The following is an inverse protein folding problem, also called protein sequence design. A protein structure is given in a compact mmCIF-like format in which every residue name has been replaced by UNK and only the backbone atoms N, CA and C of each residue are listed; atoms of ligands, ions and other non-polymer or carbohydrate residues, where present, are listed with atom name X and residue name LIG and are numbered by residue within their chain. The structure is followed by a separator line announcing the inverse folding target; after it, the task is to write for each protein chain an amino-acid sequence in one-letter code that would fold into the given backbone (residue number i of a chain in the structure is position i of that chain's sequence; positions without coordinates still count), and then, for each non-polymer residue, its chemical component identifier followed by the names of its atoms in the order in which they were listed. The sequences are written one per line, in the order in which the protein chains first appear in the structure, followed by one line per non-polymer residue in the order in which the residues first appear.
data_IF_313244135702
#
_entry.id   IF_313244135702
#
_cell.length_a   1.000
_cell.length_b   1.000
_cell.length_c   1.000
_cell.angle_alpha   90.00
_cell.angle_beta   90.00
_cell.angle_gamma   90.00
#
_symmetry.space_group_name_H-M   'P 1'
#
loop_
_entity.id
_entity.type
_entity.pdbx_description
1 polymer ?
#
# COMPACT_ATOMS: atom_id res chain seq x y z
N UNK A 1 0.40 27.47 -45.86
CA UNK A 1 0.54 26.36 -44.80
C UNK A 1 1.13 25.36 -44.95
N UNK A 2 1.85 24.98 -44.56
CA UNK A 2 3.01 24.03 -45.09
C UNK A 2 2.43 22.74 -44.86
N UNK A 3 2.53 21.22 -45.39
CA UNK A 3 2.61 20.10 -44.89
C UNK A 3 3.64 19.56 -43.77
N UNK A 4 4.54 20.21 -42.86
CA UNK A 4 5.09 20.12 -42.32
C UNK A 4 4.59 20.16 -40.78
N UNK A 5 3.35 21.30 -40.86
CA UNK A 5 2.96 20.93 -39.87
C UNK A 5 1.49 20.28 -38.82
N UNK A 6 1.54 19.61 -39.99
CA UNK A 6 0.66 18.46 -39.88
C UNK A 6 1.16 17.40 -39.36
N UNK A 7 2.51 17.19 -39.57
CA UNK A 7 3.29 15.50 -39.36
C UNK A 7 3.46 16.16 -37.99
N UNK A 8 4.02 17.39 -37.54
CA UNK A 8 4.19 17.44 -35.77
C UNK A 8 3.05 16.85 -34.77
N UNK A 9 1.80 17.50 -34.97
CA UNK A 9 0.98 16.88 -34.26
C UNK A 9 0.25 15.74 -34.17
N UNK A 10 0.85 14.78 -35.36
CA UNK A 10 0.47 13.18 -35.12
C UNK A 10 1.48 12.74 -34.38
N UNK A 11 2.70 13.34 -34.41
CA UNK A 11 3.71 12.58 -33.57
C UNK A 11 3.20 12.93 -32.16
N UNK A 12 2.73 13.93 -31.58
CA UNK A 12 2.41 14.13 -30.10
C UNK A 12 1.44 13.46 -29.82
N UNK A 13 0.47 13.21 -30.13
CA UNK A 13 -0.69 12.37 -30.22
C UNK A 13 -0.14 11.09 -29.73
N UNK A 14 0.27 10.67 -30.74
CA UNK A 14 0.60 9.17 -30.42
C UNK A 14 1.71 8.65 -28.60
N UNK A 15 2.46 9.18 -29.21
CA UNK A 15 3.39 9.45 -27.69
C UNK A 15 2.29 9.44 -26.47
N UNK A 16 1.37 10.18 -26.49
CA UNK A 16 0.82 10.70 -25.26
C UNK A 16 -0.32 8.96 -25.09
N UNK A 17 -0.93 8.35 -26.16
CA UNK A 17 -1.87 7.55 -26.27
C UNK A 17 -0.89 6.13 -25.75
N UNK A 18 0.62 6.17 -26.65
CA UNK A 18 1.34 4.88 -25.96
C UNK A 18 1.39 5.08 -24.54
N UNK A 19 2.05 6.31 -23.63
CA UNK A 19 2.35 6.71 -22.17
C UNK A 19 1.09 5.93 -21.55
N UNK A 20 -0.47 6.76 -21.97
CA UNK A 20 -1.56 5.84 -21.49
C UNK A 20 -1.62 4.53 -21.37
N UNK A 21 -1.22 3.73 -22.57
CA UNK A 21 -1.21 2.51 -22.18
C UNK A 21 -0.67 1.92 -21.47
N UNK A 22 0.69 2.15 -21.56
CA UNK A 22 1.65 2.00 -20.67
C UNK A 22 1.66 1.94 -18.91
N UNK A 23 0.81 3.18 -18.58
CA UNK A 23 0.62 3.49 -17.64
C UNK A 23 -0.63 2.37 -16.77
N UNK A 24 -1.73 2.17 -18.05
CA UNK A 24 -2.82 1.19 -17.99
C UNK A 24 -2.68 -0.18 -17.64
N UNK A 25 -1.18 -0.66 -17.83
CA UNK A 25 -0.99 -1.91 -17.78
C UNK A 25 0.10 -1.85 -16.84
N UNK A 26 0.75 -1.18 -16.37
CA UNK A 26 1.07 -1.58 -15.25
C UNK A 26 0.54 -1.24 -13.72
N UNK A 27 -0.62 -0.35 -13.56
CA UNK A 27 -1.62 -0.31 -12.78
C UNK A 27 -2.61 -1.70 -12.49
N UNK A 28 -2.88 -2.31 -13.75
CA UNK A 28 -3.01 -4.08 -13.69
C UNK A 28 -2.94 -4.78 -13.38
N UNK A 29 -0.96 -4.70 -13.32
CA UNK A 29 0.22 -5.83 -13.25
C UNK A 29 -0.19 -5.47 -11.47
N UNK A 30 0.07 -4.60 -10.87
CA UNK A 30 0.14 -3.64 -9.67
C UNK A 30 -1.58 -4.30 -8.72
N UNK A 31 -2.47 -4.40 -9.61
CA UNK A 31 -3.47 -5.13 -8.71
C UNK A 31 -3.73 -6.44 -8.64
N UNK A 32 -2.82 -7.35 -10.10
CA UNK A 32 -2.72 -8.66 -9.84
C UNK A 32 -1.93 -8.74 -8.94
N UNK A 33 -1.16 -8.33 -8.52
CA UNK A 33 -0.04 -8.49 -7.73
C UNK A 33 -0.44 -8.65 -6.04
N UNK A 34 -1.40 -7.41 -5.90
CA UNK A 34 -1.92 -6.84 -4.79
C UNK A 34 -2.94 -7.90 -4.28
N UNK A 35 -3.85 -8.46 -5.03
CA UNK A 35 -4.62 -9.25 -5.04
C UNK A 35 -4.59 -10.84 -4.94
N UNK A 36 -2.56 -11.17 -5.50
CA UNK A 36 -2.43 -12.16 -4.67
C UNK A 36 -1.71 -12.67 -3.57
N UNK A 37 -1.05 -11.16 -3.30
CA UNK A 37 -0.78 -10.89 -1.73
C UNK A 37 -1.84 -11.05 -0.93
N UNK A 38 -3.08 -10.34 -1.32
CA UNK A 38 -4.22 -10.78 -0.32
C UNK A 38 -4.96 -12.25 -0.79
N UNK A 39 -4.70 -12.79 -1.21
CA UNK A 39 -5.37 -14.42 -1.13
C UNK A 39 -4.19 -14.89 -0.11
N UNK A 40 -3.57 -14.67 -0.30
CA UNK A 40 -2.13 -15.32 0.40
C UNK A 40 -2.28 -15.22 1.96
N UNK A 41 -2.36 -13.91 1.79
CA UNK A 41 -3.00 -13.62 3.90
C UNK A 41 -4.04 -14.14 4.25
N UNK A 42 -5.12 -14.33 3.29
CA UNK A 42 -6.49 -15.34 3.66
C UNK A 42 -5.80 -16.73 3.79
N UNK A 43 -5.00 -17.32 3.13
CA UNK A 43 -5.07 -18.58 3.34
C UNK A 43 -4.42 -18.90 4.82
N UNK A 44 -2.93 -18.32 4.94
CA UNK A 44 -2.53 -17.74 6.33
C UNK A 44 -3.29 -18.14 7.17
N UNK A 45 -4.52 -16.81 7.75
CA UNK A 45 -4.88 -16.77 8.55
C UNK A 45 -6.46 -17.84 8.72
N UNK A 46 -6.86 -18.78 7.68
CA UNK A 46 -7.05 -19.76 7.66
C UNK A 46 -6.35 -21.09 8.36
N UNK A 47 -5.31 -21.32 7.71
CA UNK A 47 -4.32 -22.25 8.38
C UNK A 47 -4.18 -21.64 9.99
N UNK A 48 -3.89 -20.99 10.62
CA UNK A 48 -3.80 -20.56 11.74
C UNK A 48 -5.27 -20.68 12.35
N UNK A 49 -6.25 -20.08 11.87
CA UNK A 49 -7.87 -20.77 12.61
C UNK A 49 -8.01 -21.98 12.80
N UNK A 50 -7.34 -22.63 11.97
CA UNK A 50 -7.45 -24.49 11.40
C UNK A 50 -6.74 -25.28 12.46
N UNK A 51 -5.45 -24.73 12.58
CA UNK A 51 -4.61 -25.12 13.55
C UNK A 51 -5.15 -24.65 15.02
N UNK A 52 -5.90 -23.99 15.54
CA UNK A 52 -6.02 -23.88 17.00
C UNK A 52 -7.38 -23.90 17.10
N UNK A 53 -8.12 -24.65 15.90
CA UNK A 53 -9.51 -25.06 16.45
C UNK A 53 -9.40 -26.71 15.96
N UNK A 54 -7.97 -27.00 15.96
CA UNK A 54 -8.10 -28.90 15.75
C UNK A 54 -6.91 -29.11 17.89
N UNK A 55 -6.29 -27.70 17.76
CA UNK A 55 -5.26 -28.07 19.06
C UNK A 55 -5.90 -26.46 19.72
N UNK A 56 -6.75 -26.50 20.66
CA UNK A 56 -6.99 -25.73 21.31
C UNK A 56 -6.11 -25.33 22.81
N UNK A 57 -5.72 -26.16 23.19
CA UNK A 57 -3.85 -25.74 23.89
C UNK A 57 -2.66 -25.76 23.36
N UNK A 58 -2.91 -24.93 21.93
CA UNK A 58 -1.29 -24.54 21.32
C UNK A 58 -1.28 -23.71 21.76
N UNK A 59 0.27 -23.41 21.90
CA UNK A 59 1.02 -22.60 22.42
C UNK A 59 1.03 -21.09 21.25
N UNK A 60 0.59 -20.01 21.43
CA UNK A 60 0.27 -18.96 20.41
C UNK A 60 1.77 -18.58 19.90
N UNK A 61 2.38 -18.39 20.92
CA UNK A 61 4.00 -18.65 19.71
C UNK A 61 4.39 -18.78 18.92
N UNK A 62 3.62 -20.54 18.59
CA UNK A 62 3.57 -21.02 17.16
C UNK A 62 3.58 -20.65 16.21
N UNK A 63 2.64 -19.89 16.18
CA UNK A 63 2.19 -18.62 15.39
C UNK A 63 3.05 -17.88 14.59
N UNK A 64 3.77 -17.26 15.41
CA UNK A 64 4.67 -15.86 15.04
C UNK A 64 5.34 -15.80 13.86
N UNK A 65 5.70 -17.12 13.63
CA UNK A 65 6.13 -16.87 12.20
C UNK A 65 5.17 -16.57 10.77
N UNK A 66 4.09 -17.03 11.48
CA UNK A 66 2.93 -17.27 10.46
C UNK A 66 2.43 -15.76 10.14
N UNK A 67 2.03 -15.00 11.32
CA UNK A 67 2.01 -13.35 11.84
C UNK A 67 3.21 -12.58 11.27
N UNK A 68 3.92 -12.70 10.96
CA UNK A 68 5.75 -12.04 10.70
C UNK A 68 5.31 -11.98 8.75
N UNK A 69 4.78 -13.27 8.63
CA UNK A 69 4.58 -13.03 6.77
C UNK A 69 3.43 -12.52 6.39
N UNK A 70 2.19 -12.24 7.38
CA UNK A 70 1.03 -11.43 6.96
C UNK A 70 1.77 -10.37 7.24
N UNK A 71 2.32 -9.80 7.81
CA UNK A 71 2.74 -8.56 7.97
C UNK A 71 4.12 -8.11 6.81
N UNK A 72 5.10 -8.83 6.36
CA UNK A 72 5.87 -8.46 5.52
C UNK A 72 4.66 -8.54 3.91
N UNK A 73 3.93 -9.23 4.23
CA UNK A 73 2.43 -9.37 2.75
C UNK A 73 1.35 -8.26 2.49
N UNK A 74 1.15 -7.54 3.88
CA UNK A 74 0.40 -6.28 4.26
C UNK A 74 1.26 -4.86 3.46
N UNK A 75 2.92 -5.00 4.09
CA UNK A 75 3.98 -3.73 4.25
C UNK A 75 3.92 -3.91 2.24
N UNK A 76 4.39 -5.11 1.67
CA UNK A 76 4.38 -4.77 0.39
C UNK A 76 3.18 -4.74 -0.59
N UNK A 77 1.94 -5.58 -0.24
CA UNK A 77 0.63 -4.22 -0.37
C UNK A 77 0.78 -2.78 -0.28
N UNK A 78 0.61 -2.43 0.79
CA UNK A 78 0.71 -0.71 0.88
C UNK A 78 1.37 0.05 0.04
N UNK A 79 3.16 -0.64 -0.10
CA UNK A 79 4.11 -0.18 -1.18
C UNK A 79 3.34 -0.42 -2.26
N UNK A 80 2.97 -1.42 -2.75
CA UNK A 80 2.05 -1.34 -4.23
C UNK A 80 0.64 -0.33 -4.42
N UNK A 81 0.47 -0.21 -3.59
CA UNK A 81 -0.64 0.76 -3.34
C UNK A 81 -0.36 2.34 -4.03
N UNK A 82 0.82 2.88 -2.80
CA UNK A 82 1.16 3.67 -3.31
C UNK A 82 1.52 3.77 -4.90
N UNK A 83 2.63 3.08 -5.26
CA UNK A 83 3.16 2.96 -6.58
C UNK A 83 1.67 2.93 -7.53
N UNK A 84 0.80 2.44 -7.52
CA UNK A 84 -0.41 2.13 -8.37
C UNK A 84 -0.94 3.99 -8.03
N UNK A 85 -1.07 4.40 -6.95
CA UNK A 85 -1.80 5.51 -6.97
C UNK A 85 -0.66 6.82 -7.83
N UNK A 86 0.62 6.58 -7.85
CA UNK A 86 1.62 7.76 -8.06
C UNK A 86 1.41 7.43 -9.52
N UNK A 87 0.94 6.41 -10.05
CA UNK A 87 0.91 6.39 -11.57
C UNK A 87 -0.61 6.44 -12.08
N UNK A 88 -1.34 6.63 -11.40
CA UNK A 88 -2.52 7.19 -11.57
C UNK A 88 -2.77 9.13 -11.46
N UNK A 89 -1.61 9.24 -10.21
CA UNK A 89 -1.52 10.61 -10.21
C UNK A 89 -2.51 11.27 -8.95
N UNK A 90 -2.65 10.13 -8.08
CA UNK A 90 -4.10 10.10 -6.92
C UNK A 90 -3.38 9.85 -5.77
N UNK A 91 -3.94 10.33 -4.43
CA UNK A 91 -3.80 10.18 -3.29
C UNK A 91 -4.70 9.70 -2.51
N UNK A 92 -5.21 9.41 -1.35
CA UNK A 92 -5.74 9.07 -0.46
C UNK A 92 -5.86 9.54 0.23
N UNK A 93 -7.48 10.02 0.85
CA UNK A 93 -7.64 11.26 2.34
C UNK A 93 -7.24 10.60 3.30
N UNK A 94 -6.55 10.35 4.23
CA UNK A 94 -6.57 9.59 5.45
C UNK A 94 -8.13 9.56 6.21
N UNK A 95 -8.59 10.59 6.31
CA UNK A 95 -9.72 11.29 7.00
C UNK A 95 -10.95 10.35 6.53
N UNK A 96 -11.15 10.54 5.67
CA UNK A 96 -12.45 9.98 4.68
C UNK A 96 -12.20 8.82 4.09
N UNK A 97 -10.74 8.41 3.32
CA UNK A 97 -10.95 7.34 2.45
C UNK A 97 -10.91 7.62 0.74
N UNK A 98 -11.39 9.01 0.92
CA UNK A 98 -11.64 9.16 -0.93
C UNK A 98 -10.69 9.49 -1.68
N UNK A 99 -10.60 8.90 -2.74
CA UNK A 99 -9.21 8.87 -3.86
C UNK A 99 -9.42 10.96 -4.36
N UNK A 100 -8.24 11.48 -4.58
CA UNK A 100 -8.50 12.85 -4.19
C UNK A 100 -6.63 13.16 -5.76
N UNK A 101 -7.20 13.51 -6.37
CA UNK A 101 -5.79 14.14 -7.47
C UNK A 101 -4.77 14.74 -6.95
N UNK A 102 -3.72 13.91 -7.08
CA UNK A 102 -2.10 14.38 -6.48
C UNK A 102 -1.71 16.26 -6.42
N UNK A 103 -2.32 16.77 -6.94
CA UNK A 103 -2.30 18.35 -7.10
C UNK A 103 -2.70 18.93 -6.31
N UNK A 104 -3.56 18.69 -5.47
CA UNK A 104 -4.67 19.06 -4.60
C UNK A 104 -3.59 19.03 -2.95
N UNK A 105 -4.21 19.85 -2.31
CA UNK A 105 -3.67 20.22 -0.55
C UNK A 105 -4.44 19.69 0.00
N UNK A 106 -5.87 19.81 -0.06
CA UNK A 106 -6.79 19.47 0.83
C UNK A 106 -8.02 18.56 -0.01
N UNK A 107 -8.76 18.14 0.83
CA UNK A 107 -9.44 17.17 0.36
C UNK A 107 -10.71 17.51 0.23
N UNK A 108 -11.41 17.69 -0.88
CA UNK A 108 -12.88 18.02 -1.67
C UNK A 108 -14.39 17.60 -0.81
N UNK A 109 -13.95 16.42 -0.08
CA UNK A 109 -15.10 15.92 0.32
C UNK A 109 -15.37 16.52 2.06
N UNK A 110 -13.94 16.26 2.65
CA UNK A 110 -14.17 15.99 4.09
C UNK A 110 -13.36 17.17 4.76
N UNK A 111 -12.57 18.33 3.69
CA UNK A 111 -11.53 19.54 4.15
C UNK A 111 -10.42 19.10 4.62
N UNK A 112 -10.03 18.25 5.08
CA UNK A 112 -8.35 17.47 5.83
C UNK A 112 -7.57 17.56 4.59
N UNK A 113 -6.11 18.11 5.37
CA UNK A 113 -5.48 18.60 4.47
C UNK A 113 -4.90 17.25 3.92
N UNK A 114 -3.82 16.95 2.74
CA UNK A 114 -3.76 15.75 2.30
C UNK A 114 -1.88 16.03 2.84
N UNK A 115 -1.50 14.73 2.64
CA UNK A 115 -0.01 14.39 3.02
C UNK A 115 0.79 14.83 1.74
N UNK A 116 1.37 15.81 1.67
CA UNK A 116 2.72 16.47 0.61
C UNK A 116 3.37 14.76 0.30
N UNK A 117 3.45 14.37 -1.16
CA UNK A 117 4.22 13.62 -1.71
C UNK A 117 5.64 13.24 -1.40
N UNK A 118 6.32 14.11 -0.52
CA UNK A 118 7.17 13.61 -0.01
C UNK A 118 7.21 13.76 1.40
N UNK A 119 5.67 13.77 2.17
CA UNK A 119 5.98 13.12 3.30
C UNK A 119 5.52 11.89 4.18
N UNK A 120 5.05 11.12 3.20
CA UNK A 120 4.71 9.59 2.96
C UNK A 120 6.02 8.79 2.82
N UNK A 121 7.48 9.06 2.60
CA UNK A 121 8.36 8.29 2.67
C UNK A 121 8.87 8.20 4.00
N UNK A 122 8.79 8.83 4.88
CA UNK A 122 9.79 9.32 6.01
C UNK A 122 9.02 9.02 7.44
N UNK A 123 7.67 8.41 7.02
CA UNK A 123 7.16 7.98 8.68
C UNK A 123 7.12 6.73 9.25
N UNK A 124 7.82 6.08 8.67
CA UNK A 124 7.99 4.49 9.40
C UNK A 124 9.47 3.84 9.54
N UNK A 125 10.11 4.65 10.24
CA UNK A 125 11.14 4.57 11.06
C UNK A 125 11.02 5.15 12.67
N UNK A 126 10.44 5.47 13.41
CA UNK A 126 10.66 5.76 14.63
C UNK A 126 9.41 5.53 15.36
N UNK A 127 9.24 4.11 16.03
CA UNK A 127 8.62 4.21 17.39
C UNK A 127 8.25 2.69 18.27
N UNK A 128 9.00 1.68 18.18
CA UNK A 128 8.55 0.80 19.54
C UNK A 128 10.01 0.17 19.59
N UNK A 129 10.34 0.79 20.44
CA UNK A 129 11.63 0.14 21.45
C UNK A 129 11.68 1.09 22.53
N UNK A 130 10.60 1.03 23.70
CA UNK A 130 10.68 1.80 24.72
C UNK A 130 9.64 1.33 25.68
N UNK A 131 9.69 0.43 26.66
CA UNK A 131 9.34 0.49 28.04
C UNK A 131 8.95 -1.07 27.97
N UNK A 132 9.82 -1.86 28.67
CA UNK A 132 9.27 -2.95 29.62
C UNK A 132 10.52 -3.79 30.04
N UNK A 133 11.36 -2.83 31.14
CA UNK A 133 12.27 -3.70 32.27
C UNK A 133 11.92 -2.80 33.50
N UNK A 134 10.96 -3.03 34.02
CA UNK A 134 10.80 -2.61 35.38
C UNK A 134 10.76 -4.11 36.41
N UNK A 135 11.86 -4.36 36.94
CA UNK A 135 12.12 -5.26 37.93
C UNK A 135 11.15 -5.65 39.46
N UNK A 136 10.70 -6.27 39.43
CA UNK A 136 9.79 -6.04 40.83
C UNK A 136 10.95 -7.77 41.40
N UNK A 137 11.80 -7.11 42.29
CA UNK A 137 12.37 -7.77 43.41
C UNK A 137 11.40 -8.24 44.50
N UNK A 138 11.49 -9.20 45.11
CA UNK A 138 10.56 -10.03 45.95
C UNK A 138 11.87 -10.31 46.56
N UNK A 139 11.95 -9.46 48.03
CA UNK A 139 12.62 -10.10 49.69
C UNK A 139 12.10 -10.77 50.06
N UNK A 140 12.19 -12.03 50.55
CA UNK A 140 11.79 -13.02 51.62
C UNK A 140 10.04 -13.41 51.43
#
# INVERSE_FOLDING_TARGET
MGIADVVGSIGSTATGVADKAKSISEVGNLKRKIAYEEERIVEIFADIGKSLYENRNQDLSAFAPLCDDIDVRKRRIKRMRLEMNEIRGVKLCETCGTEVDEKYQYCGVCGAKLPSSREVQIGEVSSETSGLIAGSTVTE
#
